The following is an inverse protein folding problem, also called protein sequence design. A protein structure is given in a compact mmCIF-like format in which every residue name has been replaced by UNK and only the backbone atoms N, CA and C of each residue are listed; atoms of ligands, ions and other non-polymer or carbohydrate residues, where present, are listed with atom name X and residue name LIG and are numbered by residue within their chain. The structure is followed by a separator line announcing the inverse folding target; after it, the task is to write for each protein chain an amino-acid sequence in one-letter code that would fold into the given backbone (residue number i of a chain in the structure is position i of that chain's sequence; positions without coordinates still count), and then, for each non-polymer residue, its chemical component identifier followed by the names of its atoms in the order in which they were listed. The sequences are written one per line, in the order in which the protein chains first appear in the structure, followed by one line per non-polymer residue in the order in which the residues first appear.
data_IF_358896396127
#
_entry.id   IF_358896396127
#
_cell.length_a   1.000
_cell.length_b   1.000
_cell.length_c   1.000
_cell.angle_alpha   90.00
_cell.angle_beta   90.00
_cell.angle_gamma   90.00
#
_symmetry.space_group_name_H-M   'P 1'
#
loop_
_entity.id
_entity.type
_entity.pdbx_description
1 polymer ?
#
# COMPACT_ATOMS: atom_id res chain seq x y z
N UNK A 1 -5.89 -12.50 10.30
CA UNK A 1 -5.44 -11.94 8.93
C UNK A 1 -4.09 -10.94 9.42
N UNK A 2 -3.06 -11.46 9.37
CA UNK A 2 -2.04 -10.44 10.02
C UNK A 2 -2.23 -8.91 8.81
N UNK A 3 -2.43 -7.91 9.71
CA UNK A 3 -2.61 -6.63 8.89
C UNK A 3 -1.66 -6.00 8.89
N UNK A 4 -0.25 -6.26 8.99
CA UNK A 4 0.98 -5.56 8.81
C UNK A 4 0.54 -4.11 8.84
N UNK A 5 0.91 -3.65 9.75
CA UNK A 5 0.34 -1.48 9.73
C UNK A 5 1.91 -1.30 8.72
N UNK A 6 1.83 -1.63 7.55
CA UNK A 6 2.66 -1.21 6.98
C UNK A 6 2.43 0.17 6.18
N UNK A 7 2.45 1.56 6.53
CA UNK A 7 2.28 2.87 5.31
C UNK A 7 1.58 2.58 4.21
N UNK A 8 0.54 2.84 3.94
CA UNK A 8 -0.25 2.62 2.87
C UNK A 8 0.71 2.00 1.72
N UNK A 9 0.76 1.09 1.20
CA UNK A 9 0.66 0.61 -0.04
C UNK A 9 -0.14 -0.68 -0.88
N UNK A 10 -1.10 0.53 -0.88
CA UNK A 10 -2.42 -0.16 -1.89
C UNK A 10 -1.97 -0.79 -2.38
N UNK A 11 -1.05 -2.27 -3.02
CA UNK A 11 -0.72 -2.80 -3.75
C UNK A 11 -2.29 -3.83 -4.53
N UNK A 12 -2.67 -2.43 -5.89
CA UNK A 12 -3.77 -2.98 -6.57
C UNK A 12 -3.14 -4.19 -7.32
N UNK A 13 -3.16 -5.05 -6.77
CA UNK A 13 -3.05 -6.39 -7.46
C UNK A 13 -4.13 -7.18 -7.67
N UNK A 14 -4.33 -6.90 -9.34
CA UNK A 14 -5.50 -7.73 -9.88
C UNK A 14 -4.95 -8.50 -11.08
N UNK A 15 -5.08 -9.77 -10.34
CA UNK A 15 -4.41 -10.63 -11.45
C UNK A 15 -5.17 -11.15 -12.25
N UNK A 16 -5.05 -10.74 -13.55
CA UNK A 16 -6.15 -11.25 -14.86
C UNK A 16 -5.61 -12.74 -15.59
N UNK A 17 -6.06 -13.86 -14.69
CA UNK A 17 -5.74 -14.94 -15.43
C UNK A 17 -6.51 -15.24 -16.77
N UNK A 18 -6.26 -14.86 -17.99
CA UNK A 18 -6.79 -14.80 -19.41
C UNK A 18 -5.56 -15.59 -20.01
N UNK A 19 -6.93 -16.88 -20.11
CA UNK A 19 -7.00 -17.83 -21.51
C UNK A 19 -7.92 -17.23 -22.49
N UNK A 20 -6.98 -15.81 -22.81
CA UNK A 20 -7.70 -14.78 -23.80
C UNK A 20 -7.80 -15.84 -25.23
N UNK A 21 -8.82 -15.76 -26.56
CA UNK A 21 -8.73 -16.24 -27.62
C UNK A 21 -7.25 -15.50 -28.40
N UNK A 22 -7.11 -15.93 -28.97
CA UNK A 22 -5.69 -15.15 -29.90
C UNK A 22 -6.82 -14.76 -31.00
N UNK A 23 -6.93 -13.15 -30.91
CA UNK A 23 -7.73 -12.52 -31.84
C UNK A 23 -8.24 -11.36 -31.01
N UNK A 24 -8.31 -10.64 -29.65
CA UNK A 24 -8.80 -9.71 -29.09
C UNK A 24 -8.02 -8.59 -28.73
N UNK A 25 -7.63 -8.07 -29.58
CA UNK A 25 -6.48 -6.56 -29.21
C UNK A 25 -6.72 -6.25 -27.64
N UNK A 26 -5.40 -6.08 -27.52
CA UNK A 26 -5.02 -5.72 -25.90
C UNK A 26 -6.06 -5.05 -24.91
N UNK A 27 -6.58 -5.75 -24.05
CA UNK A 27 -7.32 -5.28 -22.89
C UNK A 27 -6.40 -4.19 -22.36
N UNK A 28 -6.73 -3.17 -22.17
CA UNK A 28 -6.09 -1.94 -21.54
C UNK A 28 -7.47 -1.53 -20.46
N UNK A 29 -6.93 -2.09 -19.49
CA UNK A 29 -7.87 -1.41 -18.17
C UNK A 29 -7.55 -0.89 -17.73
N UNK A 30 -8.28 0.55 -17.49
CA UNK A 30 -8.21 1.74 -17.08
C UNK A 30 -9.02 2.20 -15.54
N UNK A 31 -9.14 1.73 -14.38
CA UNK A 31 -9.91 2.30 -13.29
C UNK A 31 -9.24 3.43 -12.38
N UNK A 32 -10.32 3.97 -11.87
CA UNK A 32 -10.11 5.42 -11.47
C UNK A 32 -10.50 4.74 -9.79
N UNK A 33 -10.30 5.06 -8.72
CA UNK A 33 -10.08 4.56 -7.43
C UNK A 33 -9.93 5.90 -6.40
N UNK A 34 -10.54 5.57 -5.17
CA UNK A 34 -10.67 6.89 -3.83
C UNK A 34 -11.15 5.57 -3.06
N UNK A 35 -10.43 6.02 -1.88
CA UNK A 35 -10.98 5.26 -0.56
C UNK A 35 -10.89 6.51 0.13
N UNK A 36 -11.79 6.00 1.76
CA UNK A 36 -11.49 6.27 2.61
C UNK A 36 -11.89 5.59 4.04
N UNK A 37 -10.91 6.05 4.86
CA UNK A 37 -10.57 5.34 5.83
C UNK A 37 -10.66 6.12 7.58
N UNK A 38 -11.29 5.61 8.28
CA UNK A 38 -11.01 6.41 9.55
C UNK A 38 -12.01 5.57 10.59
N UNK A 39 -10.92 5.64 11.92
CA UNK A 39 -11.51 4.05 12.67
C UNK A 39 -10.30 4.99 14.22
N UNK A 40 -10.97 4.74 14.98
CA UNK A 40 -9.97 4.43 16.29
C UNK A 40 -8.70 3.40 16.31
N UNK A 41 -7.39 4.20 16.22
CA UNK A 41 -6.40 3.04 15.57
C UNK A 41 -6.38 1.94 17.26
N UNK A 42 -6.65 2.21 18.30
CA UNK A 42 -6.41 1.15 19.34
C UNK A 42 -7.59 0.26 19.39
N UNK A 43 -8.64 0.15 18.31
CA UNK A 43 -9.37 -1.34 17.80
C UNK A 43 -8.49 -2.03 17.55
N UNK A 44 -7.21 -1.78 16.66
CA UNK A 44 -5.90 -2.33 16.28
C UNK A 44 -5.35 -3.39 17.36
N UNK A 45 -5.10 -4.52 17.17
CA UNK A 45 -4.34 -5.16 18.60
C UNK A 45 -2.88 -4.78 17.99
N UNK A 46 -2.57 -4.73 17.09
CA UNK A 46 -1.16 -4.63 16.76
C UNK A 46 -0.31 -3.03 16.54
N UNK A 47 -1.95 -2.26 16.67
CA UNK A 47 -1.26 -0.92 16.63
C UNK A 47 -0.60 -0.17 18.21
N UNK A 48 0.31 0.35 18.16
CA UNK A 48 1.29 0.72 19.52
C UNK A 48 0.31 0.57 20.67
N UNK A 49 0.74 -0.56 20.98
CA UNK A 49 0.41 -1.07 22.42
C UNK A 49 1.23 -0.30 23.46
N UNK A 50 0.45 0.19 24.27
CA UNK A 50 0.81 1.40 25.46
C UNK A 50 1.12 3.12 25.26
N UNK A 51 0.43 3.64 24.20
CA UNK A 51 0.57 5.02 23.50
C UNK A 51 0.33 6.02 25.13
N UNK A 52 -0.34 5.17 25.61
CA UNK A 52 -1.09 5.88 26.71
C UNK A 52 -2.60 7.12 26.72
N UNK A 53 -2.65 7.36 25.33
CA UNK A 53 -3.92 8.51 24.97
C UNK A 53 -4.56 7.89 23.62
N UNK A 54 -5.89 7.65 23.75
CA UNK A 54 -6.27 7.39 22.26
C UNK A 54 -6.29 8.02 21.03
N UNK A 55 -5.76 6.99 20.09
CA UNK A 55 -5.94 8.19 18.78
C UNK A 55 -6.75 7.60 17.68
N UNK A 56 -7.31 8.38 17.15
CA UNK A 56 -7.91 8.36 16.31
C UNK A 56 -7.13 8.70 14.54
N UNK A 57 -7.47 7.67 13.53
CA UNK A 57 -6.79 7.26 12.19
C UNK A 57 -7.64 7.60 11.38
N UNK A 58 -7.43 8.75 10.15
CA UNK A 58 -8.07 9.02 9.02
C UNK A 58 -7.00 9.09 7.68
N UNK A 59 -7.31 8.36 6.80
CA UNK A 59 -6.51 8.38 5.13
C UNK A 59 -7.62 8.29 4.11
N UNK A 60 -7.27 9.55 3.54
CA UNK A 60 -8.12 9.62 2.41
C UNK A 60 -6.50 9.20 1.55
N UNK A 61 -7.42 8.28 0.70
CA UNK A 61 -6.58 7.79 -1.00
C UNK A 61 -6.93 7.66 -2.10
N UNK A 62 -6.41 8.08 -3.48
CA UNK A 62 -6.96 8.21 -4.80
C UNK A 62 -5.65 7.17 -5.86
N UNK A 63 -6.43 7.03 -6.70
CA UNK A 63 -5.30 6.53 -7.65
C UNK A 63 -5.83 6.43 -8.82
N UNK A 64 -5.10 5.77 -9.90
CA UNK A 64 -5.34 5.14 -10.87
C UNK A 64 -4.66 3.51 -11.08
N UNK A 65 -5.71 2.59 -11.58
CA UNK A 65 -5.31 1.46 -11.64
C UNK A 65 -5.25 1.33 -13.09
N UNK A 66 -3.64 0.74 -13.94
CA UNK A 66 -4.06 0.40 -15.06
C UNK A 66 -3.74 -1.22 -15.40
N UNK A 67 -4.22 -2.31 -16.16
CA UNK A 67 -4.05 -3.09 -16.12
C UNK A 67 -3.48 -3.40 -17.69
N UNK A 68 -3.02 -4.43 -18.07
CA UNK A 68 -2.40 -5.05 -19.38
C UNK A 68 -1.88 -6.36 -19.62
N UNK A 69 -2.34 -7.44 -20.69
CA UNK A 69 -1.67 -8.40 -21.04
C UNK A 69 -0.75 -8.40 -22.15
N UNK A 70 0.59 -8.47 -21.50
CA UNK A 70 1.52 -8.98 -22.23
C UNK A 70 1.97 -10.45 -22.52
N UNK A 71 2.03 -10.98 -23.79
CA UNK A 71 2.40 -12.25 -24.19
C UNK A 71 1.25 -13.50 -23.12
N UNK A 72 0.51 -12.67 -23.08
CA UNK A 72 -0.55 -13.86 -22.22
C UNK A 72 -0.81 -14.17 -20.87
N UNK A 73 -0.16 -12.98 -20.22
CA UNK A 73 -0.28 -12.53 -18.75
C UNK A 73 -0.58 -11.72 -18.69
N UNK A 74 -0.96 -11.00 -17.36
CA UNK A 74 -1.50 -9.50 -16.73
C UNK A 74 -0.57 -9.08 -15.86
N UNK A 75 -0.28 -7.32 -16.06
CA UNK A 75 0.54 -6.84 -15.43
C UNK A 75 -0.25 -5.63 -14.86
N UNK A 76 -0.32 -5.44 -13.76
CA UNK A 76 -0.95 -4.58 -13.10
C UNK A 76 0.32 -3.02 -13.20
N UNK A 77 -0.23 -2.12 -12.99
CA UNK A 77 0.60 -0.88 -12.50
C UNK A 77 -0.63 0.52 -11.89
N UNK A 78 0.12 1.16 -10.62
CA UNK A 78 -1.38 2.28 -9.93
C UNK A 78 0.11 3.23 -9.97
N UNK A 79 -1.18 4.44 -10.23
CA UNK A 79 -0.72 5.48 -9.15
C UNK A 79 -1.08 5.73 -8.22
N UNK A 80 -0.58 6.58 -6.67
CA UNK A 80 -1.43 6.16 -5.63
C UNK A 80 -0.74 7.91 -5.02
N UNK A 81 -2.12 7.85 -4.21
CA UNK A 81 -1.60 9.32 -3.25
C UNK A 81 -2.38 9.20 -1.93
N UNK A 82 -2.11 9.36 -1.15
CA UNK A 82 -1.98 9.33 0.34
C UNK A 82 -2.08 10.51 1.26
N UNK A 83 -3.30 10.52 2.40
CA UNK A 83 -2.80 11.80 3.10
C UNK A 83 -4.06 11.43 3.94
N UNK A 84 -3.17 11.00 5.10
CA UNK A 84 -3.59 10.33 6.20
C UNK A 84 -2.81 10.99 7.77
N UNK A 85 -3.67 10.58 8.62
CA UNK A 85 -3.43 11.82 10.07
C UNK A 85 -3.45 10.69 11.14
N UNK A 86 -2.93 10.79 12.41
CA UNK A 86 -2.91 10.09 13.49
C UNK A 86 -3.58 11.58 14.67
N UNK A 87 -4.38 11.65 15.37
CA UNK A 87 -4.67 12.68 16.42
C UNK A 87 -4.89 11.82 17.47
N UNK A 88 -4.36 12.54 18.36
CA UNK A 88 -4.38 12.03 19.66
C UNK A 88 -5.67 13.23 20.47
N UNK A 89 -6.94 12.10 20.94
CA UNK A 89 -8.15 12.62 21.34
C UNK A 89 -8.19 13.17 22.60
N UNK A 90 -6.82 13.29 23.09
CA UNK A 90 -7.34 13.98 24.70
C UNK A 90 -6.90 15.45 24.50
N UNK A 91 -5.68 16.06 23.55
CA UNK A 91 -5.04 16.92 23.00
C UNK A 91 -5.44 17.66 21.92
N UNK A 92 -5.99 16.96 21.32
CA UNK A 92 -6.69 17.39 19.83
C UNK A 92 -5.12 17.56 18.99
N UNK A 93 -4.15 17.31 19.19
CA UNK A 93 -3.09 17.27 18.13
C UNK A 93 -2.74 16.22 16.80
N UNK A 94 -2.15 16.36 16.28
CA UNK A 94 -2.00 15.74 14.86
C UNK A 94 -1.13 15.85 14.39
N UNK A 95 -0.78 14.05 14.24
CA UNK A 95 0.62 14.17 13.23
C UNK A 95 0.01 13.37 11.59
N UNK A 96 0.33 14.03 10.80
CA UNK A 96 -0.05 13.90 9.21
C UNK A 96 1.27 13.01 8.52
N UNK A 97 0.44 12.29 7.43
CA UNK A 97 1.57 11.62 6.23
C UNK A 97 0.96 12.04 4.87
N UNK A 98 1.75 12.27 4.07
CA UNK A 98 1.30 12.45 2.80
C UNK A 98 2.43 11.56 1.94
N UNK A 99 1.58 10.61 1.03
CA UNK A 99 2.62 9.99 0.18
C UNK A 99 2.10 9.87 -1.32
N UNK A 100 2.94 9.84 -2.60
CA UNK A 100 2.51 10.11 -3.78
C UNK A 100 3.38 8.86 -4.49
N UNK A 101 3.47 8.15 -4.82
CA UNK A 101 4.09 6.84 -5.25
C UNK A 101 3.61 6.58 -6.74
N UNK A 102 3.92 5.31 -7.66
CA UNK A 102 3.78 4.61 -8.07
C UNK A 102 4.04 2.95 -8.05
N UNK A 103 3.39 2.09 -8.32
CA UNK A 103 3.14 0.57 -8.09
C UNK A 103 3.29 0.04 -9.96
N UNK A 104 4.38 -0.91 -10.16
CA UNK A 104 4.83 -1.70 -11.13
C UNK A 104 4.70 -3.14 -11.01
N UNK A 105 3.87 -3.78 -11.70
CA UNK A 105 4.86 -5.08 -11.54
C UNK A 105 5.39 -5.83 -12.87
N UNK A 106 6.68 -5.74 -12.61
CA UNK A 106 8.03 -6.19 -13.55
C UNK A 106 8.30 -7.24 -13.58
N UNK A 107 7.80 -8.57 -12.93
CA UNK A 107 7.66 -9.84 -13.05
C UNK A 107 6.04 -10.71 -12.69
N UNK A 108 5.38 -11.35 -13.32
CA UNK A 108 4.01 -12.10 -13.40
C UNK A 108 4.21 -13.50 -13.35
N UNK A 109 4.89 -14.68 -12.21
CA UNK A 109 4.91 -16.14 -12.10
C UNK A 109 3.72 -16.54 -12.03
N UNK A 110 3.35 -17.47 -12.96
CA UNK A 110 1.98 -18.34 -12.27
C UNK A 110 2.52 -19.58 -11.32
N UNK A 111 2.65 -19.74 -10.43
CA UNK A 111 2.53 -20.95 -9.23
C UNK A 111 2.16 -22.44 -9.52
N UNK A 112 1.28 -22.43 -10.30
CA UNK A 112 -0.05 -23.76 -10.86
C UNK A 112 -1.15 -23.15 -9.15
N UNK A 113 -2.06 -24.12 -9.53
CA UNK A 113 -3.24 -24.24 -8.24
C UNK A 113 -3.90 -22.74 -8.53
N UNK A 114 -3.97 -21.89 -9.52
CA UNK A 114 -4.47 -20.84 -8.90
C UNK A 114 -3.48 -19.58 -8.14
N UNK A 115 -2.16 -20.25 -7.91
CA UNK A 115 -1.47 -19.06 -7.24
C UNK A 115 -0.35 -18.53 -8.07
N UNK A 116 -0.49 -17.20 -8.11
CA UNK A 116 0.57 -16.19 -8.87
C UNK A 116 1.49 -15.54 -7.65
N UNK A 117 2.99 -15.22 -8.06
CA UNK A 117 4.12 -14.48 -7.56
C UNK A 117 3.88 -13.25 -8.95
N UNK A 118 3.92 -12.12 -8.37
CA UNK A 118 3.91 -11.01 -8.80
C UNK A 118 4.80 -10.23 -7.84
N UNK A 119 6.04 -9.55 -8.77
CA UNK A 119 7.47 -8.79 -8.40
C UNK A 119 6.86 -7.57 -8.79
N UNK A 120 6.75 -6.64 -7.96
CA UNK A 120 6.32 -5.24 -7.64
C UNK A 120 7.58 -4.35 -7.41
N UNK A 121 7.28 -3.24 -8.18
CA UNK A 121 8.73 -1.98 -8.22
C UNK A 121 7.31 -1.00 -7.56
N UNK A 122 7.52 -0.60 -5.99
CA UNK A 122 6.86 0.66 -5.56
C UNK A 122 7.92 1.98 -5.63
N UNK A 123 7.60 3.09 -6.38
CA UNK A 123 8.35 4.52 -6.39
C UNK A 123 7.58 5.21 -6.01
N UNK A 124 8.18 6.02 -4.79
CA UNK A 124 7.18 7.20 -4.35
C UNK A 124 8.07 8.21 -3.43
N UNK A 125 7.09 9.12 -2.83
CA UNK A 125 7.35 9.70 -1.79
C UNK A 125 6.80 9.20 -0.72
N UNK A 126 7.20 9.59 0.89
CA UNK A 126 6.22 9.34 2.34
C UNK A 126 6.88 10.84 2.86
N UNK A 127 6.06 11.89 2.81
CA UNK A 127 6.39 12.87 3.85
C UNK A 127 5.28 13.10 5.19
N UNK A 128 6.22 13.17 6.46
CA UNK A 128 5.52 13.25 7.43
C UNK A 128 5.63 15.01 8.29
N UNK A 129 4.65 15.38 9.01
CA UNK A 129 4.08 16.53 9.10
C UNK A 129 4.09 16.76 10.78
N UNK A 130 4.32 17.53 11.34
CA UNK A 130 4.28 17.78 12.65
C UNK A 130 2.84 18.23 12.79
N UNK A 131 2.97 19.04 13.98
CA UNK A 131 1.52 19.97 14.67
C UNK A 131 1.34 21.04 13.93
N UNK A 132 2.78 21.80 13.53
CA UNK A 132 2.39 23.12 12.98
C UNK A 132 2.73 23.03 11.36
N UNK A 133 1.97 21.77 10.96
CA UNK A 133 2.36 21.77 9.24
C UNK A 133 3.35 21.91 9.03
N UNK A 134 4.63 21.39 9.80
CA UNK A 134 5.71 21.56 9.12
C UNK A 134 6.32 20.17 8.78
N UNK A 135 7.00 19.80 7.34
CA UNK A 135 7.76 18.58 7.54
C UNK A 135 8.56 18.27 8.42
N UNK A 136 8.29 17.19 8.82
CA UNK A 136 9.43 16.43 10.10
C UNK A 136 10.44 15.17 9.57
N UNK A 137 9.80 14.46 8.64
CA UNK A 137 10.42 13.43 7.83
C UNK A 137 9.93 13.15 6.69
N UNK A 138 10.85 12.76 6.16
CA UNK A 138 10.90 12.46 4.11
C UNK A 138 11.55 11.18 4.14
N UNK A 139 10.90 10.07 3.35
CA UNK A 139 11.81 9.32 2.78
C UNK A 139 11.42 9.05 1.47
N UNK A 140 12.17 8.70 0.21
CA UNK A 140 11.98 9.18 -0.86
C UNK A 140 12.72 8.18 -1.63
N UNK A 141 12.10 6.94 -2.38
CA UNK A 141 13.00 5.72 -3.07
C UNK A 141 11.96 4.76 -3.76
N UNK A 142 12.53 4.13 -4.39
CA UNK A 142 11.96 2.88 -4.50
C UNK A 142 12.48 1.31 -3.48
N UNK A 143 11.25 0.92 -3.07
CA UNK A 143 10.49 -0.22 -2.60
C UNK A 143 10.53 -1.43 -3.79
N UNK A 144 11.24 -2.43 -3.67
CA UNK A 144 10.91 -3.48 -4.77
C UNK A 144 10.53 -4.98 -3.67
N UNK A 145 9.60 -5.68 -3.58
CA UNK A 145 9.05 -6.47 -2.90
C UNK A 145 8.07 -7.46 -3.93
N UNK A 146 7.82 -8.66 -3.46
CA UNK A 146 7.05 -9.60 -4.34
C UNK A 146 5.75 -9.88 -3.25
N UNK A 147 4.48 -10.01 -4.47
CA UNK A 147 3.16 -10.64 -3.82
C UNK A 147 2.86 -12.01 -4.38
N UNK A 148 2.46 -13.01 -3.30
CA UNK A 148 1.40 -13.99 -3.48
C UNK A 148 0.22 -14.08 -3.40
N UNK A 149 -0.41 -13.99 -5.08
CA UNK A 149 -1.89 -14.09 -4.67
C UNK A 149 -2.57 -15.23 -5.15
N UNK A 150 -3.59 -15.64 -4.43
CA UNK A 150 -4.48 -16.74 -4.57
C UNK A 150 -5.54 -16.21 -5.19
N UNK A 151 -5.36 -16.72 -6.70
CA UNK A 151 -6.88 -16.44 -7.13
C UNK A 151 -7.82 -17.36 -7.68
N UNK A 152 -8.16 -18.39 -6.49
CA UNK A 152 -8.77 -19.33 -6.40
C UNK A 152 -8.91 -19.96 -7.67
N UNK A 153 -8.01 -20.07 -9.07
CA UNK A 153 -8.35 -20.95 -10.32
C UNK A 153 -9.31 -19.60 -11.32
N UNK A 154 -9.60 -18.57 -10.32
CA UNK A 154 -10.97 -17.81 -11.35
C UNK A 154 -9.95 -16.62 -12.08
N UNK A 155 -11.06 -16.30 -13.24
CA UNK A 155 -10.84 -15.04 -13.53
C UNK A 155 -11.40 -13.75 -12.65
N UNK A 156 -11.99 -13.83 -11.97
CA UNK A 156 -12.68 -12.87 -10.96
C UNK A 156 -11.94 -12.21 -10.05
N UNK A 157 -10.92 -10.93 -10.38
CA UNK A 157 -10.37 -10.62 -9.30
C UNK A 157 -10.56 -9.83 -7.77
N UNK A 158 -12.09 -10.04 -8.08
CA UNK A 158 -12.84 -9.73 -6.70
C UNK A 158 -13.02 -11.03 -5.89
N UNK A 159 -12.28 -12.04 -5.88
CA UNK A 159 -12.19 -13.28 -5.20
C UNK A 159 -10.28 -13.41 -4.72
N UNK A 160 -9.85 -12.69 -5.38
CA UNK A 160 -8.33 -12.84 -5.26
C UNK A 160 -7.56 -12.66 -3.78
N UNK A 161 -7.26 -13.08 -3.20
CA UNK A 161 -6.38 -13.22 -1.77
C UNK A 161 -4.96 -13.07 -1.73
N UNK A 162 -4.60 -11.90 -1.14
CA UNK A 162 -2.80 -11.92 -0.57
C UNK A 162 -2.86 -12.73 0.12
N UNK A 163 -2.02 -13.71 0.22
CA UNK A 163 -1.34 -14.74 0.90
C UNK A 163 -0.09 -14.63 1.29
N UNK A 164 0.82 -13.88 0.90
CA UNK A 164 1.94 -14.01 0.90
C UNK A 164 3.00 -12.49 0.53
N UNK A 165 3.31 -11.80 1.40
CA UNK A 165 4.34 -10.89 1.23
C UNK A 165 6.02 -10.49 0.77
N UNK A 166 6.52 -10.52 0.41
CA UNK A 166 8.22 -10.73 1.03
C UNK A 166 8.70 -9.00 0.46
N UNK A 167 9.35 -8.34 1.22
CA UNK A 167 10.00 -7.44 0.58
C UNK A 167 11.20 -7.26 0.91
N UNK A 168 12.31 -7.25 -0.49
CA UNK A 168 13.53 -7.32 -0.98
C UNK A 168 14.60 -6.37 -0.74
N UNK A 169 14.15 -4.77 -0.87
CA UNK A 169 14.72 -3.75 -0.98
C UNK A 169 14.26 -2.18 -0.93
N UNK A 170 14.87 -1.55 -0.13
CA UNK A 170 14.56 -0.46 -0.07
C UNK A 170 15.86 0.57 -1.27
N UNK A 171 16.08 1.37 -1.74
CA UNK A 171 17.08 2.23 -2.73
C UNK A 171 16.31 3.73 -2.43
N UNK A 172 17.00 4.68 -1.82
CA UNK A 172 16.90 6.21 -1.73
C UNK A 172 17.13 6.46 -0.43
N UNK A 173 16.82 7.82 0.04
CA UNK A 173 16.50 8.84 1.39
C UNK A 173 15.33 7.78 2.05
N UNK A 174 15.58 7.16 3.40
CA UNK A 174 14.68 7.31 4.46
C UNK A 174 15.49 8.05 5.32
N UNK A 175 14.72 9.06 6.08
CA UNK A 175 14.75 8.89 7.08
C UNK A 175 13.78 8.79 8.50
N UNK A 176 12.97 7.63 8.20
CA UNK A 176 12.44 6.95 9.10
C UNK A 176 13.22 5.83 9.51
N UNK A 177 14.18 5.38 8.39
CA UNK A 177 14.92 3.88 9.13
C UNK A 177 15.50 4.15 10.21
N UNK A 178 14.85 2.86 11.15
CA UNK A 178 15.62 2.79 12.68
C UNK A 178 14.87 3.82 13.99
N UNK A 179 13.74 4.30 13.25
CA UNK A 179 13.33 5.15 13.81
C UNK A 179 11.97 4.09 14.65
N UNK A 180 11.19 4.59 15.73
CA UNK A 180 9.79 3.44 16.24
C UNK A 180 9.05 4.70 16.17
N UNK A 181 7.57 4.54 15.20
CA UNK A 181 6.62 4.90 14.61
C UNK A 181 5.60 5.05 16.00
N UNK A 182 5.50 4.67 16.88
CA UNK A 182 5.04 4.66 18.32
C UNK A 182 5.85 5.69 18.94
N UNK A 183 7.07 6.00 19.02
CA UNK A 183 7.70 6.72 19.64
C UNK A 183 7.47 8.15 19.18
N UNK A 184 7.89 7.93 17.93
CA UNK A 184 7.10 9.27 16.98
C UNK A 184 5.72 9.80 17.55
N UNK A 185 4.88 8.95 17.42
CA UNK A 185 3.27 9.30 17.76
C UNK A 185 3.58 9.99 19.12
N UNK A 186 4.04 9.56 20.03
CA UNK A 186 4.29 10.22 21.57
C UNK A 186 4.97 11.50 21.58
N UNK A 187 5.91 11.33 20.52
CA UNK A 187 7.02 12.99 20.32
C UNK A 187 5.89 13.67 19.51
N UNK A 188 5.29 13.55 18.77
CA UNK A 188 4.78 14.46 18.32
C UNK A 188 3.35 14.81 18.68
N UNK A 189 2.55 14.02 19.32
CA UNK A 189 1.05 14.57 19.71
C UNK A 189 0.74 13.84 21.33
N UNK A 190 1.88 12.97 21.64
CA UNK A 190 1.98 13.22 23.41
C UNK A 190 1.55 14.50 23.94
#
# INVERSE_FOLDING_TARGET
MKRSLTIGTVAAAASLALAAPAGAAPQIIIDHWTEHLAYLADEDPEFCQDLGFPVWFELDASGTFRGTVRNGVFYGASTVHESGSYTNLENGKTYSFRTYGNDMDTDVTGLGDGLVEIDVHHTGVASLWSVDGKPVLTDAGRVTFTLVIDTKGTPDPEDDEEIGFEFHRFTGGSQTEGRDFCADLVEFIG
#
